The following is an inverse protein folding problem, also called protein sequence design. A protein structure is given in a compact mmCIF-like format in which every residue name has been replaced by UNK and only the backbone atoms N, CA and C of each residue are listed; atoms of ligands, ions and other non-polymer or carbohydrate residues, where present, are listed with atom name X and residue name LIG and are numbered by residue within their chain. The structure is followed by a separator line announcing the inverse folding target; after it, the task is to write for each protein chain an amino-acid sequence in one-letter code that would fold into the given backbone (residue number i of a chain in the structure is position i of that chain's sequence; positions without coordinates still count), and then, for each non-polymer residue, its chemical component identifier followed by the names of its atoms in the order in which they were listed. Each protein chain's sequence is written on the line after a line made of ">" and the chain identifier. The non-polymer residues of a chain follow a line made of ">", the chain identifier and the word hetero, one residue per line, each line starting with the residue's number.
data_IF_746107137468
#
_entry.id   IF_746107137468
#
_cell.length_a   1.000
_cell.length_b   1.000
_cell.length_c   1.000
_cell.angle_alpha   90.00
_cell.angle_beta   90.00
_cell.angle_gamma   90.00
#
_symmetry.space_group_name_H-M   'P 1'
#
loop_
_entity.id
_entity.type
_entity.pdbx_description
1 polymer ?
#
# COMPACT_ATOMS: atom_id res chain seq x y z
N UNK A 1 10.79 4.32 7.37
CA UNK A 1 11.69 4.50 8.43
C UNK A 1 12.37 5.85 7.92
N UNK A 2 12.63 6.65 8.47
CA UNK A 2 12.75 7.97 8.33
C UNK A 2 14.32 7.72 8.25
N UNK A 3 14.96 8.16 6.77
CA UNK A 3 16.34 7.91 7.06
C UNK A 3 17.60 9.39 7.52
N UNK A 4 18.81 9.09 8.39
CA UNK A 4 19.47 10.14 8.57
C UNK A 4 19.29 11.41 7.72
N UNK A 5 19.98 12.91 7.98
CA UNK A 5 20.18 13.87 6.96
C UNK A 5 19.48 14.13 5.87
N UNK A 6 18.24 13.87 6.26
CA UNK A 6 16.90 14.01 5.09
C UNK A 6 17.01 13.57 3.84
N UNK A 7 17.83 11.54 4.12
CA UNK A 7 18.14 11.25 3.05
C UNK A 7 16.83 10.33 2.45
N UNK A 8 15.43 10.68 2.96
CA UNK A 8 14.18 10.32 2.95
C UNK A 8 13.85 9.36 3.22
N UNK A 9 12.97 8.24 2.70
CA UNK A 9 12.33 7.31 3.62
C UNK A 9 12.86 5.46 3.28
N UNK A 10 12.95 5.29 3.85
CA UNK A 10 13.04 3.68 3.76
C UNK A 10 11.70 2.84 4.00
N UNK A 11 11.71 2.34 2.60
CA UNK A 11 9.57 1.60 2.64
C UNK A 11 9.87 0.22 2.34
N UNK A 12 8.33 -0.36 3.05
CA UNK A 12 7.98 -1.55 2.37
C UNK A 12 7.03 -1.55 1.15
N UNK A 13 7.27 -2.08 -0.07
CA UNK A 13 6.26 -1.59 -0.71
C UNK A 13 5.70 -2.79 -1.44
N UNK A 14 3.94 -2.59 -1.27
CA UNK A 14 3.04 -3.50 -1.96
C UNK A 14 3.55 -4.47 -3.78
N UNK A 15 4.53 -3.84 -4.07
CA UNK A 15 4.70 -4.24 -5.30
C UNK A 15 5.39 -5.47 -5.15
N UNK A 16 5.83 -6.14 -4.11
CA UNK A 16 6.32 -7.64 -3.99
C UNK A 16 5.02 -8.62 -3.67
N UNK A 17 3.25 -8.00 -3.52
CA UNK A 17 2.40 -8.70 -3.36
C UNK A 17 1.37 -8.61 -5.18
N UNK A 18 0.98 -9.34 -5.34
CA UNK A 18 0.45 -9.97 -6.74
C UNK A 18 -1.36 -9.32 -6.43
N UNK A 19 -1.40 -8.07 -6.17
CA UNK A 19 -2.84 -7.50 -5.88
C UNK A 19 -3.19 -7.02 -6.86
N UNK A 20 -4.39 -7.52 -7.94
CA UNK A 20 -4.93 -6.70 -8.59
C UNK A 20 -6.49 -6.33 -8.45
N UNK A 21 -7.29 -6.49 -7.60
CA UNK A 21 -8.51 -5.85 -6.59
C UNK A 21 -8.15 -5.15 -5.75
N UNK A 22 -9.09 -4.33 -5.09
CA UNK A 22 -8.93 -3.36 -4.15
C UNK A 22 -9.51 -4.17 -2.93
N UNK A 23 -9.95 -5.76 -3.13
CA UNK A 23 -10.17 -6.31 -1.71
C UNK A 23 -8.90 -7.02 -1.94
N UNK A 24 -8.04 -7.45 -2.39
CA UNK A 24 -6.46 -8.13 -2.63
C UNK A 24 -5.78 -7.14 -1.84
N UNK A 25 -5.90 -5.60 -2.78
CA UNK A 25 -5.04 -4.51 -1.50
C UNK A 25 -5.56 -4.28 -0.28
N UNK A 26 -6.40 -4.30 0.03
CA UNK A 26 -6.87 -4.23 1.46
C UNK A 26 -6.29 -5.02 2.08
N UNK A 27 -6.73 -6.28 1.65
CA UNK A 27 -5.71 -7.71 2.38
C UNK A 27 -4.01 -7.82 2.50
N UNK A 28 -3.89 -7.33 1.78
CA UNK A 28 -2.02 -6.94 2.11
C UNK A 28 -2.12 -5.99 3.13
N UNK A 29 -2.76 -4.69 2.66
CA UNK A 29 -2.29 -3.51 3.99
C UNK A 29 -2.41 -4.24 5.12
N UNK A 30 -3.51 -4.83 5.49
CA UNK A 30 -4.07 -5.22 6.57
C UNK A 30 -3.70 -6.21 7.14
N UNK A 31 -2.83 -7.11 6.18
CA UNK A 31 -2.30 -8.11 6.38
C UNK A 31 -0.75 -8.22 6.60
N UNK A 32 -0.11 -8.50 5.67
CA UNK A 32 1.56 -9.47 5.64
C UNK A 32 2.55 -7.74 5.67
N UNK A 33 1.53 -6.38 5.11
CA UNK A 33 1.85 -5.29 5.43
C UNK A 33 2.19 -4.59 6.93
N UNK A 34 1.10 -4.94 7.71
CA UNK A 34 0.80 -4.36 9.06
C UNK A 34 1.49 -5.56 9.75
N UNK A 35 1.82 -6.90 9.54
CA UNK A 35 2.92 -7.74 9.84
C UNK A 35 3.97 -7.09 10.13
N UNK A 36 4.81 -6.65 9.07
CA UNK A 36 6.09 -6.56 8.66
C UNK A 36 6.00 -5.00 9.33
N UNK A 37 5.33 -3.95 9.53
CA UNK A 37 5.25 -2.98 10.66
C UNK A 37 5.06 -3.81 11.91
N UNK A 38 4.40 -4.08 12.45
CA UNK A 38 4.37 -4.52 13.91
C UNK A 38 5.56 -5.39 14.05
N UNK A 39 6.41 -6.34 13.24
CA UNK A 39 7.98 -6.44 13.38
C UNK A 39 9.32 -5.65 13.74
N UNK A 40 8.94 -4.55 12.68
CA UNK A 40 9.90 -3.68 12.58
C UNK A 40 9.70 -2.46 13.36
N UNK A 41 8.32 -1.88 13.49
CA UNK A 41 7.82 -0.69 13.51
C UNK A 41 6.72 -0.34 14.62
N UNK A 42 6.49 -1.60 15.37
CA UNK A 42 4.73 -1.51 16.47
C UNK A 42 4.70 -0.05 16.66
N UNK A 43 5.03 1.09 17.39
CA UNK A 43 5.12 1.94 17.67
C UNK A 43 4.94 3.35 17.03
N UNK A 44 5.13 3.25 16.16
CA UNK A 44 5.61 4.24 14.95
C UNK A 44 5.06 4.42 13.50
N UNK A 45 5.04 5.69 12.61
CA UNK A 45 4.57 5.73 11.18
C UNK A 45 5.52 4.86 10.50
N UNK A 46 4.91 4.04 9.51
CA UNK A 46 5.68 2.93 8.95
C UNK A 46 5.04 3.34 7.22
N UNK A 47 6.00 4.04 6.64
CA UNK A 47 6.28 4.42 5.52
C UNK A 47 6.28 2.95 4.10
N UNK A 48 5.23 3.34 3.55
CA UNK A 48 4.38 2.33 2.64
C UNK A 48 4.29 3.00 1.35
N UNK A 49 4.96 1.91 0.29
CA UNK A 49 5.24 2.06 -0.86
C UNK A 49 3.85 1.26 -1.64
N UNK A 50 2.75 2.09 -1.76
CA UNK A 50 1.61 1.46 -2.27
C UNK A 50 1.89 1.20 -3.97
N UNK A 51 0.92 0.18 -4.50
CA UNK A 51 1.26 -0.30 -6.01
C UNK A 51 -0.37 -0.48 -5.99
N UNK A 52 -1.08 -0.10 -6.90
CA UNK A 52 -2.53 -0.23 -7.35
C UNK A 52 -2.48 -0.26 -8.72
N UNK A 53 -3.35 -1.70 -9.37
CA UNK A 53 -3.77 -2.32 -10.64
C UNK A 53 -4.62 -0.87 -11.13
N UNK A 54 -4.84 -0.84 -12.47
CA UNK A 54 -5.99 -0.08 -13.17
C UNK A 54 -7.02 -0.36 -12.27
N UNK A 55 -7.59 -1.93 -12.20
CA UNK A 55 -8.96 -2.16 -11.31
C UNK A 55 -8.82 -1.41 -10.10
N UNK A 56 -7.56 -2.03 -9.45
CA UNK A 56 -8.05 -1.22 -8.02
C UNK A 56 -8.02 0.30 -8.36
N UNK A 57 -8.07 0.62 -8.92
CA UNK A 57 -7.66 2.36 -9.53
C UNK A 57 -9.52 2.35 -9.87
N UNK A 58 -9.71 2.03 -10.65
CA UNK A 58 -11.17 1.60 -10.88
C UNK A 58 -12.26 1.43 -9.60
N UNK A 59 -12.12 0.93 -8.97
CA UNK A 59 -13.09 0.28 -7.36
C UNK A 59 -12.68 1.36 -6.91
N UNK A 60 -11.59 2.11 -6.78
CA UNK A 60 -11.38 3.29 -6.09
C UNK A 60 -11.69 4.90 -6.66
N UNK A 61 -12.51 4.75 -7.39
CA UNK A 61 -13.11 6.00 -7.61
C UNK A 61 -14.20 5.96 -6.83
N UNK A 62 -14.47 4.77 -6.65
CA UNK A 62 -15.96 5.11 -5.33
C UNK A 62 -15.43 5.51 -4.20
N UNK A 63 -16.51 6.90 -3.47
CA UNK A 63 -15.74 7.87 -2.30
C UNK A 63 -15.84 6.46 -1.36
N UNK A 64 -16.53 5.16 -1.15
CA UNK A 64 -16.80 4.52 -0.38
C UNK A 64 -15.39 4.01 -0.03
N UNK A 65 -14.73 3.69 -1.05
CA UNK A 65 -13.19 2.92 -1.34
C UNK A 65 -12.37 3.18 -0.73
N UNK A 66 -12.56 5.08 -1.07
CA UNK A 66 -10.94 5.75 -1.33
C UNK A 66 -11.54 5.97 0.91
N UNK A 67 -12.56 6.37 1.30
CA UNK A 67 -12.56 6.70 2.79
C UNK A 67 -12.17 5.41 3.37
N UNK A 68 -12.41 3.99 2.94
CA UNK A 68 -11.93 2.89 3.25
C UNK A 68 -10.31 3.05 3.21
N UNK A 69 -9.99 2.97 2.40
CA UNK A 69 -8.56 2.83 1.89
C UNK A 69 -7.39 4.27 3.36
N UNK A 70 -8.39 5.18 3.26
CA UNK A 70 -8.02 6.58 4.18
C UNK A 70 -8.17 6.03 5.54
N UNK A 71 -8.91 5.40 6.25
CA UNK A 71 -9.38 4.75 7.18
C UNK A 71 -8.10 3.37 7.48
N UNK A 72 -7.92 2.88 6.79
CA UNK A 72 -7.19 1.42 7.04
C UNK A 72 -5.69 2.63 6.80
N UNK A 73 -5.25 3.14 6.49
CA UNK A 73 -4.00 3.99 6.05
C UNK A 73 -3.71 4.56 7.84
N UNK A 74 -4.53 5.27 8.36
CA UNK A 74 -4.75 5.85 9.26
C UNK A 74 -4.71 4.65 10.82
N UNK A 75 -5.80 3.58 10.59
CA UNK A 75 -5.64 3.01 11.92
C UNK A 75 -4.18 1.79 12.17
N UNK A 76 -3.82 1.68 10.62
CA UNK A 76 -2.69 1.18 10.87
C UNK A 76 -1.37 1.38 10.61
N UNK A 77 -1.54 3.09 10.96
CA UNK A 77 -0.31 3.72 11.10
C UNK A 77 0.43 3.46 9.61
N UNK A 78 -0.09 3.24 8.84
CA UNK A 78 0.92 2.99 7.59
C UNK A 78 0.75 5.04 6.34
N UNK A 79 2.01 5.06 6.33
CA UNK A 79 2.31 6.64 5.86
C UNK A 79 2.27 6.24 4.44
N UNK A 80 1.68 6.28 3.74
CA UNK A 80 2.34 6.49 1.97
C UNK A 80 3.02 7.37 1.98
N UNK A 81 4.14 7.14 1.13
CA UNK A 81 5.24 7.87 0.68
C UNK A 81 5.82 8.22 -0.97
N UNK A 82 4.70 6.88 -1.54
CA UNK A 82 4.81 6.37 -3.05
C UNK A 82 3.96 5.34 -3.46
N UNK A 83 3.70 5.93 -4.48
CA UNK A 83 2.40 4.95 -5.06
C UNK A 83 3.16 4.65 -6.63
N UNK A 84 3.38 3.47 -7.48
CA UNK A 84 3.13 2.66 -8.36
C UNK A 84 1.68 2.58 -8.65
N UNK A 85 1.35 3.85 -9.76
CA UNK A 85 0.56 3.46 -10.95
C UNK A 85 0.82 2.66 -11.67
N UNK A 86 -0.11 1.87 -12.05
CA UNK A 86 0.29 0.65 -13.82
C UNK A 86 -1.48 0.88 -14.19
N UNK A 87 -1.43 2.27 -15.13
CA UNK A 87 -2.43 2.44 -15.58
C UNK A 87 -2.07 1.44 -17.05
N UNK A 88 -3.38 0.40 -17.11
CA UNK A 88 -3.23 -0.44 -17.69
C UNK A 88 -2.28 -1.60 -18.09
N UNK A 89 -3.25 -2.76 -17.56
CA UNK A 89 -2.59 -4.36 -17.85
C UNK A 89 -2.44 -4.98 -16.56
N UNK A 90 -2.06 -6.44 -16.38
CA UNK A 90 -1.84 -7.09 -15.25
C UNK A 90 -0.27 -6.99 -15.19
N UNK A 91 0.19 -7.07 -13.87
CA UNK A 91 1.86 -7.16 -13.61
C UNK A 91 2.11 -8.37 -14.04
N UNK A 92 1.61 -9.76 -13.74
CA UNK A 92 1.98 -10.98 -13.88
C UNK A 92 0.88 -11.56 -14.26
N UNK A 93 1.63 -12.17 -15.64
CA UNK A 93 0.91 -13.63 -16.36
C UNK A 93 -0.47 -13.88 -17.12
N UNK A 94 -0.40 -12.66 -18.28
CA UNK A 94 -1.76 -13.12 -18.97
C UNK A 94 -0.97 -13.83 -19.88
N UNK A 95 -0.99 -15.24 -20.25
CA UNK A 95 -0.94 -15.97 -21.83
C UNK A 95 -2.28 -15.60 -22.43
#
# INVERSE_FOLDING_TARGET
>A
MRLPRDLGWLTYCLNIHPTQSWAETRAALTGPMSAVRDALRPDEPFAAGLRFSAETVRELESPRARSELKSILADNRLLPVTVNGFPYGPFHGRR
#
